data_IF_151241659841
#
_entry.id   IF_151241659841
#
_cell.length_a   1.000
_cell.length_b   1.000
_cell.length_c   1.000
_cell.angle_alpha   90.00
_cell.angle_beta   90.00
_cell.angle_gamma   90.00
#
_symmetry.space_group_name_H-M   'P 1'
#
loop_
_entity.id
_entity.type
_entity.pdbx_description
1 polymer ?
#
# COMPACT_ATOMS: atom_id res chain seq x y z
N UNK A 1 -5.34 3.14 17.41
CA UNK A 1 -5.25 3.74 16.01
C UNK A 1 -6.26 3.07 15.08
N UNK A 2 -6.35 2.05 15.22
CA UNK A 2 -7.56 0.92 14.06
C UNK A 2 -8.52 1.31 14.17
N UNK A 3 -9.16 1.37 15.41
CA UNK A 3 -11.01 1.33 16.09
C UNK A 3 -10.99 3.23 15.61
N UNK A 4 -10.02 3.75 15.92
CA UNK A 4 -10.23 5.37 15.61
C UNK A 4 -10.64 5.58 14.07
N UNK A 5 -9.88 5.32 13.17
CA UNK A 5 -9.87 5.03 11.67
C UNK A 5 -11.26 4.75 10.98
N UNK A 6 -11.85 3.12 11.84
CA UNK A 6 -12.77 2.88 11.94
C UNK A 6 -12.60 1.38 11.46
N UNK A 7 -11.74 0.85 11.07
CA UNK A 7 -10.89 -0.21 10.97
C UNK A 7 -10.91 -1.33 12.01
N UNK A 8 -12.53 -2.10 11.21
CA UNK A 8 -13.10 -3.13 12.44
C UNK A 8 -12.23 -4.63 12.22
N UNK A 9 -11.62 -5.16 11.18
CA UNK A 9 -11.54 -5.96 10.44
C UNK A 9 -10.10 -6.30 9.84
N UNK A 10 -9.22 -5.18 10.50
CA UNK A 10 -7.59 -4.95 10.74
C UNK A 10 -7.15 -5.33 11.86
N UNK A 11 -5.93 -6.37 11.72
CA UNK A 11 -5.43 -7.14 13.45
C UNK A 11 -3.78 -7.56 13.18
N UNK A 12 -2.96 -7.29 14.00
CA UNK A 12 -2.01 -7.53 14.17
C UNK A 12 -2.24 -9.24 14.60
N UNK A 13 -2.82 -9.36 15.38
CA UNK A 13 -3.23 -10.93 15.81
C UNK A 13 -4.72 -11.15 15.31
N UNK A 14 -5.07 -12.39 14.74
CA UNK A 14 -6.42 -11.98 14.38
C UNK A 14 -6.98 -13.13 15.32
N UNK A 15 -8.19 -12.48 16.12
CA UNK A 15 -8.81 -13.22 17.33
C UNK A 15 -9.99 -14.29 16.78
N UNK A 16 -9.87 -15.20 18.06
CA UNK A 16 -10.35 -16.56 17.26
C UNK A 16 -11.72 -16.84 17.11
N UNK A 17 -12.63 -16.18 17.16
CA UNK A 17 -13.81 -16.19 16.33
C UNK A 17 -13.67 -15.06 14.77
N UNK A 18 -12.56 -14.56 14.53
CA UNK A 18 -12.35 -14.03 13.11
C UNK A 18 -11.41 -15.22 12.33
N UNK A 19 -10.75 -16.40 13.04
CA UNK A 19 -9.89 -17.57 12.59
C UNK A 19 -10.53 -18.04 11.19
N UNK A 20 -11.99 -18.28 11.27
CA UNK A 20 -12.36 -18.32 10.32
C UNK A 20 -12.49 -17.81 8.31
N UNK A 21 -12.44 -16.26 9.07
CA UNK A 21 -12.14 -15.48 7.63
C UNK A 21 -10.26 -15.28 7.48
N UNK A 22 -9.65 -15.88 8.24
CA UNK A 22 -8.47 -15.82 7.83
C UNK A 22 -7.81 -16.76 7.24
N UNK A 23 -7.55 -16.47 5.74
CA UNK A 23 -7.77 -17.27 4.79
C UNK A 23 -5.94 -17.61 4.50
N UNK A 24 -6.29 -19.44 3.91
CA UNK A 24 -4.98 -20.05 3.62
C UNK A 24 -4.54 -19.42 2.45
N UNK A 25 -3.01 -19.09 3.29
CA UNK A 25 -1.58 -18.14 2.26
C UNK A 25 -1.17 -19.57 1.54
N UNK A 26 -1.01 -19.47 0.49
CA UNK A 26 -0.40 -20.59 -0.54
C UNK A 26 1.17 -19.99 -0.92
N UNK A 27 2.49 -20.57 -0.74
CA UNK A 27 3.63 -20.11 -1.25
C UNK A 27 3.87 -20.70 -2.54
N UNK A 28 5.31 -20.22 -3.31
CA UNK A 28 5.42 -20.59 -4.88
C UNK A 28 5.12 -22.15 -4.98
N UNK A 29 5.35 -23.27 -3.97
CA UNK A 29 5.18 -24.40 -4.37
C UNK A 29 3.69 -24.91 -4.31
N UNK A 30 2.83 -24.00 -4.27
CA UNK A 30 1.25 -24.17 -3.35
C UNK A 30 0.96 -25.27 -2.28
N UNK A 31 2.31 -24.39 -1.38
CA UNK A 31 1.67 -25.38 -0.11
C UNK A 31 1.35 -24.08 0.73
N UNK A 32 0.53 -24.82 1.57
CA UNK A 32 -0.20 -24.00 2.99
C UNK A 32 1.30 -23.28 3.95
N UNK A 33 1.03 -21.83 3.69
CA UNK A 33 2.06 -21.62 4.92
C UNK A 33 1.02 -20.22 5.42
N UNK A 34 1.22 -19.32 6.60
CA UNK A 34 1.07 -18.77 7.02
C UNK A 34 2.45 -17.44 7.41
N UNK A 35 2.07 -16.06 8.09
CA UNK A 35 3.14 -15.91 8.41
C UNK A 35 3.45 -15.89 9.56
N UNK A 36 4.78 -15.77 9.83
CA UNK A 36 4.94 -16.62 10.67
C UNK A 36 6.20 -15.41 11.88
N UNK A 37 5.32 -15.21 13.02
CA UNK A 37 5.66 -14.11 13.77
C UNK A 37 7.37 -14.12 14.13
N UNK A 38 7.75 -12.97 14.31
CA UNK A 38 9.49 -12.21 14.60
C UNK A 38 9.09 -10.89 15.04
N UNK A 39 10.30 -10.96 15.78
CA UNK A 39 10.82 -9.66 16.22
C UNK A 39 10.72 -8.55 15.13
N UNK A 40 9.57 -7.14 15.78
CA UNK A 40 8.93 -6.30 14.92
C UNK A 40 8.46 -6.32 13.23
N UNK A 41 7.63 -7.74 13.67
CA UNK A 41 6.73 -8.48 12.85
C UNK A 41 5.66 -7.37 12.57
N UNK A 42 4.77 -6.59 14.02
CA UNK A 42 3.79 -6.04 13.71
C UNK A 42 3.83 -4.96 12.96
N UNK A 43 5.28 -3.93 13.47
CA UNK A 43 5.22 -2.60 12.57
C UNK A 43 5.66 -2.88 11.07
N UNK A 44 6.16 -4.08 10.76
CA UNK A 44 6.73 -4.15 9.31
C UNK A 44 6.26 -5.14 8.45
N UNK A 45 5.37 -6.34 8.87
CA UNK A 45 4.56 -7.06 7.68
C UNK A 45 3.43 -7.43 8.74
N UNK A 46 3.10 -7.32 9.64
CA UNK A 46 2.22 -8.01 10.52
C UNK A 46 0.67 -7.62 10.31
N UNK A 47 0.09 -7.13 10.01
CA UNK A 47 -0.78 -6.71 9.93
C UNK A 47 -1.61 -7.45 8.96
N UNK A 48 -2.81 -7.96 9.40
CA UNK A 48 -3.62 -8.41 8.59
C UNK A 48 -5.46 -7.86 8.29
N UNK A 49 -5.57 -7.57 7.12
CA UNK A 49 -7.09 -7.02 6.58
C UNK A 49 -7.97 -7.62 5.62
N UNK A 50 -9.17 -6.69 5.35
CA UNK A 50 -9.78 -7.22 4.31
C UNK A 50 -9.92 -6.48 3.62
N UNK A 51 -10.33 -6.79 2.18
CA UNK A 51 -10.40 -5.51 1.31
C UNK A 51 -11.29 -4.06 1.48
N UNK A 52 -12.41 -4.50 2.47
CA UNK A 52 -13.69 -3.76 2.58
C UNK A 52 -12.41 -2.59 4.14
N UNK A 53 -11.98 -3.02 4.80
CA UNK A 53 -10.80 -1.89 5.81
C UNK A 53 -9.70 -1.59 4.64
N UNK A 54 -9.23 -2.09 4.17
CA UNK A 54 -8.38 -1.68 3.59
C UNK A 54 -8.82 -0.24 2.09
N UNK A 55 -9.60 -0.21 1.45
CA UNK A 55 -10.29 0.40 0.51
C UNK A 55 -11.62 1.32 1.56
N UNK A 56 -11.61 1.32 2.53
CA UNK A 56 -11.97 2.67 3.94
C UNK A 56 -10.51 2.86 4.34
N UNK A 57 -9.18 2.88 4.67
CA UNK A 57 -7.93 3.50 4.81
C UNK A 57 -7.76 3.92 3.73
N UNK A 58 -7.75 3.19 2.42
CA UNK A 58 -7.75 4.50 1.13
C UNK A 58 -8.63 5.35 0.81
N UNK A 59 -9.54 5.74 1.30
CA UNK A 59 -11.09 6.50 1.41
C UNK A 59 -10.52 7.38 2.34
N UNK A 60 -9.76 7.24 3.62
CA UNK A 60 -9.66 8.17 4.38
C UNK A 60 -8.43 8.89 3.62
N UNK A 61 -7.40 8.20 3.17
CA UNK A 61 -5.94 9.08 2.34
C UNK A 61 -6.65 9.15 1.21
N UNK A 62 -7.96 9.29 0.29
CA UNK A 62 -8.21 9.85 -0.88
C UNK A 62 -9.50 10.82 -0.06
N UNK A 63 -9.31 11.73 1.07
CA UNK A 63 -10.04 12.29 2.14
C UNK A 63 -11.72 12.07 1.53
N UNK A 64 -12.10 10.92 0.75
CA UNK A 64 -13.52 10.93 1.14
C UNK A 64 -14.40 10.29 1.94
N UNK A 65 -13.36 9.44 2.97
CA UNK A 65 -13.94 9.43 4.54
C UNK A 65 -13.47 9.98 5.59
N UNK A 66 -14.73 10.78 6.02
CA UNK A 66 -14.36 11.37 7.35
C UNK A 66 -14.08 10.35 8.73
N UNK A 67 -13.02 10.90 9.16
CA UNK A 67 -12.52 10.46 10.84
C UNK A 67 -12.30 12.03 11.55
N UNK A 68 -11.87 11.48 12.70
CA UNK A 68 -11.19 12.52 13.44
C UNK A 68 -10.21 13.62 13.48
N UNK A 69 -10.00 14.94 13.42
CA UNK A 69 -9.35 15.60 12.68
C UNK A 69 -8.29 15.39 12.98
N UNK A 70 -7.61 15.14 14.16
CA UNK A 70 -5.79 14.51 14.73
C UNK A 70 -5.80 13.11 13.63
N UNK A 71 -6.74 12.27 13.35
CA UNK A 71 -6.50 11.62 12.80
C UNK A 71 -6.26 11.43 11.16
N UNK A 72 -7.31 12.34 10.41
CA UNK A 72 -7.18 12.89 9.27
C UNK A 72 -5.68 13.56 9.01
N UNK A 73 -5.26 14.42 9.94
CA UNK A 73 -3.88 15.37 9.78
C UNK A 73 -3.18 13.68 9.78
N UNK A 74 -2.77 12.94 10.95
CA UNK A 74 -1.93 11.54 10.98
C UNK A 74 -1.74 10.89 9.12
N UNK A 75 -3.04 10.91 9.16
CA UNK A 75 -2.79 10.09 7.37
C UNK A 75 -2.50 11.45 6.55
N UNK A 76 -2.65 12.10 6.26
CA UNK A 76 -1.95 13.45 5.75
C UNK A 76 -0.77 13.64 5.23
N UNK A 77 -0.13 13.62 6.94
CA UNK A 77 1.42 13.97 7.18
C UNK A 77 2.17 12.52 6.72
N UNK A 78 1.47 11.28 6.69
CA UNK A 78 2.09 10.25 5.38
C UNK A 78 2.44 10.75 4.56
N UNK A 79 2.00 11.42 3.90
CA UNK A 79 2.23 11.91 2.15
C UNK A 79 3.05 13.16 1.68
N UNK A 80 3.73 13.38 2.82
CA UNK A 80 4.94 14.36 2.73
C UNK A 80 6.04 13.67 2.12
N UNK A 81 6.55 14.38 1.10
CA UNK A 81 7.32 13.88 0.42
C UNK A 81 9.04 14.13 0.69
N UNK A 82 9.75 13.53 1.38
CA UNK A 82 11.41 13.83 2.06
C UNK A 82 12.39 13.43 1.26
N UNK A 83 12.72 12.68 0.43
CA UNK A 83 13.84 11.98 -0.70
C UNK A 83 13.04 11.66 -1.95
N UNK A 84 13.62 12.05 -3.20
CA UNK A 84 13.67 11.55 -4.21
C UNK A 84 14.44 10.49 -4.62
N UNK A 85 14.04 9.30 -5.25
CA UNK A 85 15.03 8.14 -5.90
C UNK A 85 14.89 8.80 -7.40
N UNK A 86 15.92 7.31 -8.12
CA UNK A 86 15.51 7.57 -9.45
C UNK A 86 14.23 8.05 -10.55
N UNK A 87 13.21 7.27 -9.34
CA UNK A 87 11.56 7.01 -10.26
C UNK A 87 10.59 7.35 -9.05
N UNK A 88 10.63 7.34 -8.00
CA UNK A 88 9.63 7.88 -6.99
C UNK A 88 10.25 8.87 -6.05
N UNK A 89 9.17 9.29 -5.33
CA UNK A 89 9.24 10.47 -3.83
C UNK A 89 9.19 9.31 -3.08
N UNK A 90 9.62 9.68 -1.85
CA UNK A 90 9.35 8.56 -0.83
C UNK A 90 9.26 9.33 0.32
N UNK A 91 7.75 8.97 1.24
CA UNK A 91 7.05 9.84 1.76
C UNK A 91 7.53 8.72 2.63
N UNK A 92 6.16 8.98 4.15
CA UNK A 92 6.24 8.26 5.42
C UNK A 92 5.43 6.83 5.04
N UNK A 93 5.84 5.50 4.58
CA UNK A 93 5.61 4.85 4.29
C UNK A 93 5.01 4.39 2.74
N UNK A 94 4.56 5.26 2.30
CA UNK A 94 4.30 5.46 0.67
C UNK A 94 5.21 6.10 -0.44
N UNK A 95 4.87 5.12 -1.49
CA UNK A 95 5.90 5.78 -2.57
C UNK A 95 5.24 6.56 -3.80
N UNK A 96 5.24 7.34 -3.84
CA UNK A 96 4.69 8.64 -5.08
C UNK A 96 4.82 9.29 -6.15
N UNK A 97 4.22 9.52 -6.96
CA UNK A 97 4.67 9.36 -8.41
C UNK A 97 3.61 10.71 -8.36
N UNK A 98 4.51 11.84 -9.57
CA UNK A 98 3.51 12.57 -9.99
C UNK A 98 2.37 11.99 -11.02
N UNK A 99 1.30 12.61 -11.27
CA UNK A 99 0.01 12.04 -12.27
C UNK A 99 -0.45 12.91 -13.02
N UNK A 100 -0.29 12.45 -14.16
CA UNK A 100 -0.21 11.06 -14.79
C UNK A 100 1.56 10.42 -14.60
N UNK A 101 1.35 9.30 -14.40
CA UNK A 101 2.22 8.48 -14.62
C UNK A 101 2.21 7.10 -15.01
N UNK A 102 3.51 6.96 -16.11
CA UNK A 102 4.08 5.47 -17.11
C UNK A 102 3.56 4.43 -16.49
N UNK A 103 2.98 3.20 -16.85
CA UNK A 103 3.08 2.02 -16.42
C UNK A 103 4.86 1.51 -16.34
N UNK A 104 5.65 2.26 -16.67
CA UNK A 104 7.07 2.14 -17.24
C UNK A 104 7.65 2.42 -15.90
N UNK A 105 7.64 3.53 -15.57
CA UNK A 105 7.96 4.00 -14.72
C UNK A 105 7.75 4.04 -13.10
N UNK A 106 6.11 3.28 -13.21
CA UNK A 106 5.64 2.49 -11.81
C UNK A 106 6.67 1.12 -11.83
N UNK A 107 6.71 0.72 -12.72
CA UNK A 107 7.22 -1.14 -13.20
C UNK A 107 9.00 -0.22 -12.36
N UNK A 108 9.28 0.75 -13.01
CA UNK A 108 10.78 0.44 -12.32
C UNK A 108 10.95 1.34 -11.35
N UNK A 109 9.56 1.83 -10.56
CA UNK A 109 10.10 2.11 -9.24
C UNK A 109 9.57 1.17 -7.83
N UNK A 110 9.12 -0.28 -8.70
CA UNK A 110 8.45 -1.01 -8.28
C UNK A 110 9.70 -2.22 -8.53
N UNK A 111 10.57 -2.40 -8.91
CA UNK A 111 11.48 -3.83 -9.48
C UNK A 111 11.85 -4.24 -8.31
N UNK A 112 12.60 -5.27 -8.32
CA UNK A 112 13.48 -6.23 -7.12
C UNK A 112 14.18 -5.55 -6.47
N UNK A 113 15.78 -4.75 -7.62
CA UNK A 113 16.50 -4.36 -7.13
C UNK A 113 16.32 -3.26 -6.60
N UNK A 114 14.97 -2.39 -6.75
CA UNK A 114 15.13 -1.20 -5.85
C UNK A 114 14.79 -1.50 -4.51
N UNK A 115 14.18 -2.52 -4.15
CA UNK A 115 13.95 -3.35 -2.75
C UNK A 115 15.33 -3.95 -2.21
N UNK A 116 16.30 -4.58 -2.84
CA UNK A 116 17.17 -5.34 -2.75
C UNK A 116 18.30 -4.77 -2.53
N UNK A 117 18.58 -3.51 -3.15
CA UNK A 117 20.26 -2.82 -3.04
C UNK A 117 19.86 -1.41 -2.97
N UNK A 118 20.83 -1.22 -2.88
CA UNK A 118 20.87 0.66 -2.04
C UNK A 118 20.61 1.59 -3.47
N UNK A 119 19.91 2.54 -3.04
CA UNK A 119 19.62 3.53 -4.11
C UNK A 119 20.08 4.57 -3.80
N UNK A 120 20.65 5.26 -5.08
CA UNK A 120 20.97 6.95 -4.82
C UNK A 120 19.15 7.79 -4.64
N UNK A 121 19.41 8.69 -3.72
CA UNK A 121 18.75 9.51 -3.06
C UNK A 121 19.15 10.85 -2.97
N UNK A 122 18.14 11.70 -3.62
CA UNK A 122 18.32 13.18 -3.33
C UNK A 122 17.23 13.50 -2.25
N UNK A 123 17.55 14.54 -0.90
CA UNK A 123 16.92 15.05 -0.15
C UNK A 123 16.24 15.99 -0.73
N UNK A 124 14.81 15.72 -0.66
CA UNK A 124 14.06 17.57 -0.84
C UNK A 124 13.93 18.53 0.23
N UNK A 125 14.07 19.65 -0.39
CA UNK A 125 14.00 20.66 0.88
C UNK A 125 13.67 21.93 0.10
N UNK A 126 12.66 22.51 0.54
CA UNK A 126 11.66 22.13 1.99
C UNK A 126 11.21 20.80 1.57
N UNK A 127 10.77 19.85 2.74
CA UNK A 127 9.91 18.90 2.78
C UNK A 127 8.49 18.91 1.64
N UNK A 128 8.47 17.89 0.39
CA UNK A 128 7.45 18.65 -0.22
C UNK A 128 6.16 18.24 0.53
N UNK A 129 5.03 19.14 0.53
CA UNK A 129 4.06 18.81 1.58
C UNK A 129 3.13 17.59 0.76
N UNK A 130 1.87 17.45 1.36
CA UNK A 130 1.06 16.46 0.69
C UNK A 130 0.28 16.91 -0.42
N UNK A 131 0.93 16.05 -1.73
CA UNK A 131 0.14 16.47 -3.27
C UNK A 131 -0.80 15.61 -3.44
N UNK A 132 -1.97 16.50 -3.77
CA UNK A 132 -3.13 15.43 -4.57
C UNK A 132 -3.22 15.19 -6.10
N UNK A 133 -2.30 15.97 -6.59
CA UNK A 133 -2.13 15.46 -7.91
C UNK A 133 -1.24 14.49 -8.23
N UNK A 134 -1.16 13.22 -7.21
CA UNK A 134 -0.28 12.00 -7.28
C UNK A 134 -0.50 10.94 -7.48
N UNK A 135 0.04 10.18 -7.81
CA UNK A 135 -0.48 8.39 -7.59
C UNK A 135 0.91 8.29 -6.30
N UNK A 136 0.04 7.28 -5.23
CA UNK A 136 0.47 6.83 -4.38
C UNK A 136 0.20 5.66 -3.90
N UNK A 137 1.51 4.83 -4.08
CA UNK A 137 1.45 3.35 -3.37
C UNK A 137 2.15 2.54 -2.73
N UNK A 138 1.85 0.92 -2.37
CA UNK A 138 2.32 0.35 -1.84
C UNK A 138 2.52 -1.36 -2.22
N UNK A 139 3.35 -1.95 -1.85
CA UNK A 139 3.66 -3.50 -2.54
C UNK A 139 3.62 -3.85 -1.43
N UNK A 140 3.22 -5.25 -0.77
CA UNK A 140 3.27 -5.64 0.26
C UNK A 140 3.15 -7.82 0.04
N UNK A 141 4.15 -8.26 0.51
CA UNK A 141 4.09 -9.62 0.63
C UNK A 141 4.54 -10.42 1.51
N UNK A 142 4.10 -11.60 1.83
CA UNK A 142 4.72 -12.44 2.91
C UNK A 142 4.68 -13.74 1.99
N UNK A 143 5.08 -14.91 2.48
CA UNK A 143 5.54 -16.11 1.64
C UNK A 143 4.70 -17.14 1.23
N UNK A 144 3.30 -16.67 1.23
CA UNK A 144 1.96 -16.99 1.00
C UNK A 144 0.82 -15.97 0.41
N UNK A 145 1.22 -14.59 0.40
CA UNK A 145 0.36 -13.50 0.29
C UNK A 145 0.96 -12.75 -0.26
N UNK A 146 0.42 -12.01 -1.20
CA UNK A 146 0.43 -10.58 -2.08
C UNK A 146 -0.60 -9.57 -2.07
N UNK A 147 -0.12 -8.46 -1.95
CA UNK A 147 -1.00 -7.31 -1.97
C UNK A 147 -0.44 -5.56 -2.42
N UNK A 148 -1.39 -5.05 -2.73
CA UNK A 148 -1.07 -4.25 -3.67
C UNK A 148 -1.83 -2.66 -3.16
N UNK A 149 -1.54 -1.66 -3.03
CA UNK A 149 -2.43 -0.41 -2.75
C UNK A 149 -2.01 0.86 -3.44
N UNK A 150 -3.05 0.97 -3.99
CA UNK A 150 -2.91 2.49 -4.87
C UNK A 150 -4.11 3.41 -4.53
N UNK A 151 -3.60 4.58 -4.97
CA UNK A 151 -4.74 5.39 -4.43
C UNK A 151 -4.22 7.08 -5.47
N UNK A 152 -5.02 7.65 -6.22
CA UNK A 152 -5.19 8.93 -6.45
C UNK A 152 -6.12 10.02 -6.03
N UNK A 153 -5.78 10.93 -5.52
CA UNK A 153 -6.61 11.74 -4.33
C UNK A 153 -7.20 12.82 -5.44
N UNK A 154 -6.54 13.21 -6.15
CA UNK A 154 -7.47 14.40 -7.15
C UNK A 154 -8.48 13.40 -7.78
N UNK A 155 -8.16 12.06 -8.62
CA UNK A 155 -9.11 11.51 -8.82
C UNK A 155 -10.01 10.87 -8.22
N UNK A 156 -10.15 11.13 -7.43
CA UNK A 156 -10.59 9.99 -6.12
C UNK A 156 -10.70 8.70 -5.98
N UNK A 157 -9.38 7.80 -7.25
CA UNK A 157 -9.41 6.80 -6.98
C UNK A 157 -8.77 6.24 -6.02
N UNK A 158 -9.12 4.79 -5.75
CA UNK A 158 -8.28 4.10 -4.77
C UNK A 158 -8.75 2.57 -5.47
N UNK A 159 -7.67 1.89 -5.21
CA UNK A 159 -7.28 0.45 -5.60
C UNK A 159 -6.97 -0.61 -4.44
N UNK A 160 -7.23 -1.57 -4.40
CA UNK A 160 -6.59 -2.75 -3.46
C UNK A 160 -6.39 -4.00 -3.92
N UNK A 161 -5.76 -4.78 -4.21
CA UNK A 161 -5.72 -5.70 -4.40
C UNK A 161 -4.46 -6.84 -3.66
N UNK A 162 -5.76 -7.85 -3.04
CA UNK A 162 -5.38 -8.67 -2.12
C UNK A 162 -5.30 -10.23 -2.91
N UNK A 163 -4.10 -10.95 -2.39
CA UNK A 163 -4.25 -12.51 -3.24
C UNK A 163 -3.62 -13.11 -1.58
N UNK A 164 -4.08 -14.72 -1.98
CA UNK A 164 -3.35 -15.63 -0.80
C UNK A 164 -2.84 -16.45 -1.54
N UNK A 165 -1.95 -15.63 -2.38
CA UNK A 165 -0.86 -16.73 -3.30
C UNK A 165 0.56 -15.62 -3.61
N UNK A 166 1.46 -15.83 -3.48
CA UNK A 166 2.20 -14.92 -3.79
C UNK A 166 2.58 -14.49 -5.68
N UNK A 167 2.18 -14.07 -5.98
CA UNK A 167 2.56 -13.36 -7.22
C UNK A 167 3.23 -12.54 -7.35
N UNK A 168 4.17 -12.05 -8.85
CA UNK A 168 5.58 -11.58 -8.89
C UNK A 168 4.71 -9.63 -9.01
N UNK A 169 5.62 -8.43 -8.50
CA UNK A 169 4.88 -7.41 -8.49
C UNK A 169 4.97 -6.51 -9.57
N UNK A 170 5.50 -7.07 -10.65
CA UNK A 170 5.13 -6.22 -12.24
C UNK A 170 3.55 -6.91 -12.02
N UNK A 171 3.19 -7.70 -12.14
CA UNK A 171 1.60 -8.41 -12.59
C UNK A 171 0.67 -7.21 -11.77
N UNK A 172 0.64 -7.29 -9.95
CA UNK A 172 0.01 -6.43 -9.60
C UNK A 172 -0.05 -5.26 -10.05
N UNK A 173 0.78 -4.61 -10.28
CA UNK A 173 1.01 -2.75 -10.95
C UNK A 173 0.55 -2.86 -12.36
N UNK A 174 0.57 -3.93 -13.45
CA UNK A 174 0.24 -3.68 -14.74
C UNK A 174 -1.25 -3.93 -14.53
N UNK A 175 -2.45 -4.90 -13.44
CA UNK A 175 -3.40 -5.13 -13.51
C UNK A 175 -4.26 -3.90 -13.21
N UNK A 176 -3.41 -3.23 -12.15
CA UNK A 176 -3.71 -1.89 -11.24
C UNK A 176 -3.99 -0.44 -12.40
N UNK A 177 -2.94 -0.70 -13.12
CA UNK A 177 -2.90 0.37 -13.83
C UNK A 177 -3.76 0.63 -15.03
N UNK A 178 -4.09 -0.85 -15.79
CA UNK A 178 -4.87 -1.45 -16.89
C UNK A 178 -6.38 -1.03 -15.95
N UNK A 179 -6.65 -1.47 -14.86
CA UNK A 179 -7.96 -1.28 -13.82
C UNK A 179 -8.63 0.82 -14.12
N UNK A 180 -7.32 1.50 -13.66
CA UNK A 180 -7.26 2.53 -13.52
C UNK A 180 -7.55 3.33 -14.98
N UNK A 181 -7.01 2.86 -15.89
CA UNK A 181 -7.13 3.29 -17.22
C UNK A 181 -8.82 3.42 -17.64
N UNK A 182 -9.18 1.82 -17.41
CA UNK A 182 -10.34 1.99 -17.78
C UNK A 182 -11.31 2.61 -16.73
N UNK A 183 -10.96 2.96 -15.84
CA UNK A 183 -12.18 3.91 -15.14
C UNK A 183 -11.50 5.64 -15.78
N UNK A 184 -11.08 5.89 -16.46
CA UNK A 184 -10.42 7.05 -16.62
C UNK A 184 -11.40 7.46 -18.13
N UNK A 185 -11.60 5.96 -18.90
CA UNK A 185 -12.11 6.31 -20.01
C UNK A 185 -13.84 6.61 -20.02
#
# INVERSE_FOLDING_TARGET
>A
MLPALGLKHTYIHVPKNQQKNYAQGYNKNDQPVRVTPQILDAESYGLKSNAKDLIRFLDINIQTKKVAKPWQEAVENTHTGFYMTDSFMQDMMWESYSWPVSLAQLQQGNRDEMALTPQKIEAIHPVMPPETQAFYNKTGSTNGFAAYAAFIPEDRIAVVILSNKWYPIPDRITATYQLIEKINE
#
